data_IF_339981015536
#
_entry.id   IF_339981015536
#
_cell.length_a   1.000
_cell.length_b   1.000
_cell.length_c   1.000
_cell.angle_alpha   90.00
_cell.angle_beta   90.00
_cell.angle_gamma   90.00
#
_symmetry.space_group_name_H-M   'P 1'
#
loop_
_entity.id
_entity.type
_entity.pdbx_description
1 polymer ?
#
# COMPACT_ATOMS: atom_id res chain seq x y z
N UNK A 1 -53.24 8.41 79.59
CA UNK A 1 -53.04 8.95 78.13
C UNK A 1 -51.77 9.99 78.29
N UNK A 2 -51.10 9.78 76.81
CA UNK A 2 -50.18 10.42 76.77
C UNK A 2 -48.79 9.77 76.35
N UNK A 3 -48.79 9.15 75.18
CA UNK A 3 -47.97 8.50 74.08
C UNK A 3 -46.58 10.03 73.73
N UNK A 4 -45.67 9.67 74.41
CA UNK A 4 -44.49 10.06 73.45
C UNK A 4 -42.84 9.36 72.91
N UNK A 5 -43.40 8.81 71.83
CA UNK A 5 -42.42 7.83 71.32
C UNK A 5 -41.10 8.82 70.85
N UNK A 6 -39.86 9.21 71.20
CA UNK A 6 -38.78 9.96 70.97
C UNK A 6 -38.00 9.16 69.21
N UNK A 7 -38.06 9.92 68.12
CA UNK A 7 -37.35 9.78 67.08
C UNK A 7 -35.93 9.75 66.91
N UNK A 8 -35.47 8.90 66.49
CA UNK A 8 -33.86 8.39 66.12
C UNK A 8 -34.19 9.03 64.86
N UNK A 9 -33.04 10.30 64.94
CA UNK A 9 -33.04 10.90 63.29
C UNK A 9 -32.13 10.18 62.92
N UNK A 10 -31.66 8.98 61.86
CA UNK A 10 -30.76 8.68 61.13
C UNK A 10 -30.49 9.31 59.85
N UNK A 11 -29.48 10.31 59.57
CA UNK A 11 -28.66 10.50 58.65
C UNK A 11 -28.08 9.46 57.21
N UNK A 12 -28.95 9.08 56.70
CA UNK A 12 -28.28 8.28 55.39
C UNK A 12 -26.79 8.98 54.39
N UNK A 13 -26.15 9.00 55.08
CA UNK A 13 -25.04 9.73 53.64
C UNK A 13 -24.98 8.61 52.97
N UNK A 14 -25.66 9.17 51.59
CA UNK A 14 -25.73 8.48 50.24
C UNK A 14 -24.29 8.89 49.49
N UNK A 15 -22.73 7.74 50.10
CA UNK A 15 -22.03 7.84 48.96
C UNK A 15 -22.29 7.71 47.79
N UNK A 16 -22.41 8.43 46.47
CA UNK A 16 -22.55 7.73 45.15
C UNK A 16 -20.83 6.91 45.02
N UNK A 17 -21.22 5.93 45.01
CA UNK A 17 -19.48 5.36 44.74
C UNK A 17 -19.94 5.65 43.07
N UNK A 18 -18.67 5.98 42.32
CA UNK A 18 -18.27 6.76 41.40
C UNK A 18 -18.15 4.96 40.52
N UNK A 19 -19.67 4.96 39.49
CA UNK A 19 -19.41 3.98 38.41
C UNK A 19 -17.81 4.42 37.94
N UNK A 20 -16.87 3.08 37.48
CA UNK A 20 -15.63 3.29 36.81
C UNK A 20 -15.95 3.61 35.40
N UNK A 21 -15.52 4.73 34.70
CA UNK A 21 -15.77 5.20 33.38
C UNK A 21 -15.64 4.06 32.74
N UNK A 22 -16.01 3.79 31.43
CA UNK A 22 -16.10 2.80 30.74
C UNK A 22 -14.53 2.83 29.91
N UNK A 23 -13.88 1.99 29.60
CA UNK A 23 -12.59 2.02 28.85
C UNK A 23 -12.60 2.52 27.25
N UNK A 24 -12.05 3.42 26.82
CA UNK A 24 -12.02 4.00 25.50
C UNK A 24 -12.24 2.42 24.71
N UNK A 25 -13.23 2.45 23.83
CA UNK A 25 -13.36 1.71 22.72
C UNK A 25 -12.50 2.06 21.53
N UNK A 26 -11.76 1.22 20.87
CA UNK A 26 -10.78 1.38 19.40
C UNK A 26 -11.37 0.58 18.52
N UNK A 27 -12.04 1.37 17.57
CA UNK A 27 -13.02 0.94 15.89
C UNK A 27 -12.23 1.25 14.69
N UNK A 28 -11.64 0.27 14.08
CA UNK A 28 -10.67 0.25 13.01
C UNK A 28 -11.36 -0.61 11.90
N UNK A 29 -11.59 0.21 10.83
CA UNK A 29 -11.68 -0.02 9.29
C UNK A 29 -11.00 -0.20 8.52
N UNK A 30 -10.42 -1.19 7.91
CA UNK A 30 -9.75 -0.77 6.26
C UNK A 30 -10.12 -1.57 5.25
N UNK A 31 -9.48 -0.67 4.20
CA UNK A 31 -9.89 -1.21 2.56
C UNK A 31 -8.85 -1.56 1.90
N UNK A 32 -8.98 -2.48 2.31
CA UNK A 32 -7.70 -2.98 0.80
C UNK A 32 -7.17 -2.12 -0.06
N UNK A 33 -6.28 -2.00 -0.53
CA UNK A 33 -5.42 -1.14 -1.69
C UNK A 33 -5.99 -1.73 -2.80
N UNK A 34 -6.82 -2.49 -3.61
CA UNK A 34 -8.12 -2.88 -4.24
C UNK A 34 -9.13 -2.43 -3.86
N UNK A 35 -9.56 -1.89 -2.82
CA UNK A 35 -11.23 -1.29 -2.96
C UNK A 35 -10.68 0.18 -2.10
N UNK A 36 -9.68 0.62 -1.66
CA UNK A 36 -9.48 1.85 -1.57
C UNK A 36 -9.68 3.39 -2.66
N UNK A 37 -10.54 3.96 -2.48
CA UNK A 37 -10.55 5.43 -3.29
C UNK A 37 -10.57 6.70 -2.57
N UNK A 38 -10.69 7.86 -3.69
CA UNK A 38 -10.45 9.13 -3.13
C UNK A 38 -11.77 9.69 -2.19
N UNK A 39 -11.70 9.85 -1.27
CA UNK A 39 -12.89 10.47 -0.06
C UNK A 39 -13.07 9.58 0.95
N UNK A 40 -12.48 8.20 0.99
CA UNK A 40 -12.66 7.88 2.12
C UNK A 40 -13.63 7.41 3.07
N UNK A 41 -14.32 6.96 1.95
CA UNK A 41 -15.49 6.49 2.55
C UNK A 41 -15.49 4.95 3.55
N UNK A 42 -16.14 4.95 4.74
CA UNK A 42 -16.18 3.62 5.16
C UNK A 42 -17.50 3.54 5.92
N UNK A 43 -18.11 2.24 6.48
CA UNK A 43 -19.03 2.00 6.89
C UNK A 43 -19.72 2.37 8.02
N UNK A 44 -18.57 2.74 9.06
CA UNK A 44 -18.92 3.12 10.35
C UNK A 44 -18.26 4.47 10.37
N UNK A 45 -17.23 3.97 10.33
CA UNK A 45 -16.27 5.67 10.43
C UNK A 45 -16.47 6.40 9.52
N UNK A 46 -16.86 8.15 10.17
CA UNK A 46 -17.23 9.04 8.99
C UNK A 46 -16.29 9.48 8.24
N UNK A 47 -15.81 10.08 7.18
CA UNK A 47 -15.04 10.07 6.77
C UNK A 47 -14.41 11.37 7.00
N UNK A 48 -13.13 12.03 6.96
CA UNK A 48 -12.32 13.45 7.03
C UNK A 48 -13.26 14.71 7.32
N UNK A 49 -13.56 15.33 8.39
CA UNK A 49 -14.26 16.26 8.20
C UNK A 49 -13.67 17.76 8.21
N UNK A 50 -14.28 18.69 7.62
CA UNK A 50 -13.67 19.76 7.12
C UNK A 50 -13.94 21.03 8.58
N UNK A 51 -15.05 20.96 9.79
CA UNK A 51 -15.54 21.37 10.79
C UNK A 51 -15.46 20.60 12.07
N UNK A 52 -14.29 19.94 12.10
CA UNK A 52 -14.08 19.21 13.49
C UNK A 52 -13.11 20.04 13.90
N UNK A 53 -13.15 19.79 15.59
CA UNK A 53 -12.21 20.58 16.78
C UNK A 53 -11.16 20.47 16.50
N UNK A 54 -10.95 19.90 15.61
CA UNK A 54 -9.27 19.75 14.90
C UNK A 54 -9.11 20.71 13.84
N UNK A 55 -10.04 20.68 13.39
CA UNK A 55 -9.43 22.16 12.33
C UNK A 55 -8.86 23.36 12.69
N UNK A 56 -9.33 23.82 13.76
CA UNK A 56 -8.77 24.99 14.27
C UNK A 56 -7.34 25.04 15.64
N UNK A 57 -7.27 23.73 15.53
CA UNK A 57 -6.03 23.78 16.71
C UNK A 57 -4.81 23.90 16.29
N UNK A 58 -3.83 23.34 17.07
CA UNK A 58 -2.58 24.10 16.80
C UNK A 58 -2.09 22.64 17.02
N UNK A 59 -1.23 22.20 15.59
CA UNK A 59 -0.58 21.08 15.56
C UNK A 59 0.67 21.20 15.63
N UNK A 60 1.80 20.12 16.70
CA UNK A 60 3.13 20.56 16.93
C UNK A 60 4.26 19.45 17.24
N UNK A 61 4.96 19.48 16.69
CA UNK A 61 5.91 17.82 16.61
C UNK A 61 6.78 18.36 17.50
N UNK A 62 6.53 17.93 18.66
CA UNK A 62 7.31 17.57 20.22
C UNK A 62 8.27 17.10 19.85
N UNK A 63 8.71 15.51 18.96
CA UNK A 63 9.54 14.70 19.04
C UNK A 63 9.52 13.91 17.66
N UNK A 64 10.14 13.77 17.30
CA UNK A 64 11.03 13.20 15.71
C UNK A 64 11.09 14.30 14.92
N UNK A 65 11.18 13.78 13.56
CA UNK A 65 11.65 14.62 12.25
C UNK A 65 10.55 13.98 11.11
N UNK A 66 10.14 15.31 10.48
CA UNK A 66 9.03 14.93 9.73
C UNK A 66 9.98 15.07 8.01
N UNK A 67 9.36 13.83 7.52
CA UNK A 67 10.37 13.71 6.09
C UNK A 67 10.17 14.96 4.84
N UNK A 68 11.03 15.26 4.72
CA UNK A 68 10.81 16.94 3.72
C UNK A 68 9.90 16.13 2.22
N UNK A 69 9.70 14.75 2.16
CA UNK A 69 8.29 14.90 1.00
C UNK A 69 7.38 14.68 1.31
N UNK A 70 6.74 14.88 2.66
CA UNK A 70 5.52 14.97 3.73
C UNK A 70 4.73 16.21 3.06
N UNK A 71 3.47 15.87 3.56
CA UNK A 71 3.20 17.34 4.07
C UNK A 71 3.14 17.78 5.45
N UNK A 72 3.50 19.15 5.58
CA UNK A 72 3.69 19.81 6.87
C UNK A 72 2.40 19.41 7.80
N UNK A 73 2.60 19.76 9.10
CA UNK A 73 1.41 19.22 9.92
C UNK A 73 0.04 19.43 9.83
N UNK A 74 -0.17 20.68 8.65
CA UNK A 74 -1.38 21.44 8.76
C UNK A 74 -2.53 20.15 7.78
N UNK A 75 -1.87 18.90 7.04
CA UNK A 75 -2.16 18.15 6.35
C UNK A 75 -3.24 17.40 6.87
N UNK A 76 -2.68 17.62 8.54
CA UNK A 76 -3.79 16.49 9.42
C UNK A 76 -4.57 16.82 9.94
N UNK A 77 -5.49 18.31 9.43
CA UNK A 77 -6.33 19.59 10.09
C UNK A 77 -7.55 20.40 9.21
N UNK A 78 -6.82 19.69 7.90
CA UNK A 78 -7.27 20.49 6.81
C UNK A 78 -8.47 20.40 5.74
N UNK A 79 -9.28 19.06 6.68
CA UNK A 79 -10.28 18.41 5.81
C UNK A 79 -10.18 17.76 4.64
N UNK A 80 -8.86 17.66 4.02
CA UNK A 80 -8.71 17.35 2.64
C UNK A 80 -7.47 16.12 3.52
N UNK A 81 -8.74 14.85 2.43
CA UNK A 81 -8.05 13.45 2.86
C UNK A 81 -7.10 13.24 1.38
N UNK A 82 -6.17 12.49 1.27
CA UNK A 82 -4.89 11.71 0.01
C UNK A 82 -6.44 11.51 -1.08
N UNK A 83 -5.78 12.00 -2.24
CA UNK A 83 -6.80 11.46 -3.78
C UNK A 83 -6.19 10.33 -4.10
N UNK A 84 -4.91 9.61 -3.65
CA UNK A 84 -4.54 8.69 -4.26
C UNK A 84 -3.59 7.56 -3.32
N UNK A 85 -3.43 6.89 -3.67
CA UNK A 85 -2.42 5.55 -2.52
C UNK A 85 -1.32 6.19 -1.96
N UNK A 86 -0.16 6.81 -3.06
CA UNK A 86 1.22 7.13 -3.11
C UNK A 86 1.52 8.82 -3.39
N UNK A 87 0.72 9.90 -2.07
CA UNK A 87 0.63 10.94 -2.17
C UNK A 87 0.95 11.97 -1.14
N UNK A 88 2.66 12.24 -1.17
CA UNK A 88 3.35 12.52 -0.09
C UNK A 88 2.94 13.38 -0.26
N UNK A 89 2.96 14.72 -1.05
CA UNK A 89 2.54 16.37 -0.06
C UNK A 89 0.99 16.07 0.83
N UNK A 90 0.09 14.67 0.21
CA UNK A 90 -1.40 15.19 1.02
C UNK A 90 -1.31 14.53 2.86
N UNK A 91 -0.15 14.16 2.78
CA UNK A 91 0.53 13.09 4.05
C UNK A 91 1.38 13.62 4.46
N UNK A 92 1.72 13.69 6.36
CA UNK A 92 2.02 13.82 6.79
C UNK A 92 2.66 12.38 7.26
N UNK A 93 3.85 12.38 7.30
CA UNK A 93 5.14 11.10 7.96
C UNK A 93 6.63 11.32 8.63
N UNK A 94 6.84 10.85 9.21
CA UNK A 94 8.24 10.69 10.16
C UNK A 94 9.33 10.26 8.72
N UNK A 95 10.89 10.65 8.75
CA UNK A 95 11.45 10.72 8.16
C UNK A 95 11.80 9.15 8.46
N UNK A 96 12.37 8.63 7.27
CA UNK A 96 12.90 7.13 7.25
C UNK A 96 13.80 6.64 7.84
N UNK A 97 14.35 5.95 9.23
CA UNK A 97 15.15 5.38 9.67
C UNK A 97 14.66 5.96 11.44
N UNK A 98 13.49 7.17 11.36
CA UNK A 98 13.38 7.25 12.52
C UNK A 98 12.51 6.15 13.51
N UNK A 99 12.35 6.53 14.85
CA UNK A 99 11.06 5.68 15.84
C UNK A 99 9.87 5.88 15.20
N UNK A 100 9.68 6.70 14.65
CA UNK A 100 8.51 8.02 14.92
C UNK A 100 8.71 9.10 15.75
N UNK A 101 7.77 9.76 16.49
CA UNK A 101 7.91 11.15 17.61
C UNK A 101 6.52 11.03 17.81
N UNK A 102 6.12 12.31 18.40
CA UNK A 102 5.60 12.67 19.11
C UNK A 102 4.55 14.26 18.34
N UNK A 103 3.60 14.36 18.28
CA UNK A 103 2.57 15.07 17.44
C UNK A 103 1.44 15.55 18.57
N UNK A 104 1.66 16.74 19.25
CA UNK A 104 0.98 17.51 20.37
C UNK A 104 -0.17 18.08 19.34
N UNK A 105 -1.29 18.10 19.97
CA UNK A 105 -3.11 18.80 19.15
C UNK A 105 -3.54 19.57 20.69
N UNK A 106 -2.81 20.75 20.06
CA UNK A 106 -3.90 21.92 20.90
C UNK A 106 -5.31 22.64 20.39
N UNK A 107 -6.08 21.82 20.74
CA UNK A 107 -7.40 22.60 20.69
C UNK A 107 -7.84 24.10 21.38
N UNK A 108 -6.89 25.03 22.10
CA UNK A 108 -7.22 25.98 22.68
C UNK A 108 -7.85 26.23 23.51
N UNK A 109 -8.96 25.14 23.89
CA UNK A 109 -9.79 25.40 25.20
C UNK A 109 -10.22 23.26 25.52
N UNK A 110 -10.54 23.59 26.50
CA UNK A 110 -11.04 21.88 26.75
C UNK A 110 -12.62 22.17 25.50
N UNK A 111 -12.31 20.85 25.24
CA UNK A 111 -13.77 20.04 24.53
C UNK A 111 -13.52 18.84 24.88
N UNK A 112 -15.35 18.64 24.87
CA UNK A 112 -16.18 17.69 25.53
C UNK A 112 -15.98 16.47 24.34
N UNK A 113 -15.05 15.60 24.07
CA UNK A 113 -14.49 14.60 22.64
C UNK A 113 -15.52 13.88 23.11
N UNK A 114 -16.49 13.47 21.75
CA UNK A 114 -17.32 12.01 21.49
C UNK A 114 -16.27 11.06 21.12
N UNK A 115 -15.28 11.30 20.01
CA UNK A 115 -14.64 10.12 18.93
C UNK A 115 -13.66 11.20 19.02
N UNK A 116 -12.37 10.50 18.06
CA UNK A 116 -10.96 10.73 17.74
C UNK A 116 -10.57 10.03 16.73
N UNK A 117 -10.75 10.71 15.49
CA UNK A 117 -10.72 9.86 14.05
C UNK A 117 -9.16 10.01 13.89
N UNK A 118 -8.77 9.09 13.30
CA UNK A 118 -7.44 9.47 12.34
C UNK A 118 -7.10 8.46 11.40
N UNK A 119 -6.49 8.86 10.02
CA UNK A 119 -6.80 8.25 8.61
C UNK A 119 -5.36 8.17 7.98
N UNK A 120 -5.29 7.12 7.56
CA UNK A 120 -3.54 6.86 6.42
C UNK A 120 -4.15 5.96 5.02
N UNK A 121 -3.42 6.33 4.27
CA UNK A 121 -3.39 5.31 2.85
C UNK A 121 -1.99 5.43 2.30
N UNK A 122 -1.50 3.73 2.36
CA UNK A 122 -0.68 3.59 1.51
C UNK A 122 -0.45 2.47 0.70
N UNK A 123 -0.12 2.32 -0.69
CA UNK A 123 -0.26 1.06 -1.29
C UNK A 123 0.44 -0.58 -0.22
N UNK A 124 1.55 0.03 0.94
CA UNK A 124 1.86 -0.96 1.54
C UNK A 124 1.87 -0.84 2.85
N UNK A 125 3.22 -1.44 3.48
CA UNK A 125 3.35 -1.39 5.18
C UNK A 125 3.20 0.49 5.53
N UNK A 126 3.01 1.23 5.35
CA UNK A 126 3.16 2.68 5.35
C UNK A 126 1.37 3.02 5.33
N UNK A 127 0.53 2.32 5.08
CA UNK A 127 -1.05 2.37 5.25
C UNK A 127 -1.18 2.17 6.88
N UNK A 128 -0.91 0.84 7.50
CA UNK A 128 -1.03 0.83 8.81
C UNK A 128 -0.96 2.04 10.15
N UNK A 129 -1.54 2.04 10.98
CA UNK A 129 -0.98 3.06 11.93
C UNK A 129 -1.00 2.59 13.11
N UNK A 130 0.38 2.88 13.93
CA UNK A 130 0.91 2.35 14.87
C UNK A 130 0.98 3.98 16.38
N UNK A 131 0.19 4.40 17.16
CA UNK A 131 0.45 5.13 18.12
C UNK A 131 -0.18 4.70 19.41
N UNK A 132 0.37 5.56 20.58
CA UNK A 132 -0.35 5.26 21.84
C UNK A 132 -1.01 6.87 21.74
N UNK A 133 -2.42 7.05 22.17
CA UNK A 133 -2.85 8.21 22.58
C UNK A 133 -3.04 8.03 23.73
N UNK A 134 -2.75 9.54 24.56
CA UNK A 134 -2.96 10.71 25.47
C UNK A 134 -3.79 11.70 25.27
N UNK A 135 -4.19 11.96 26.94
CA UNK A 135 -5.08 13.49 26.39
C UNK A 135 -4.68 14.03 27.90
N UNK A 136 -4.88 15.67 27.84
CA UNK A 136 -4.57 16.41 29.30
C UNK A 136 -5.57 17.20 29.56
N UNK A 137 -6.13 17.95 30.68
CA UNK A 137 -6.62 19.12 31.06
C UNK A 137 -5.85 20.04 30.65
N UNK A 138 -4.39 20.07 30.92
CA UNK A 138 -3.38 20.67 30.99
C UNK A 138 -3.14 21.34 32.84
N UNK A 139 -4.16 20.76 33.26
CA UNK A 139 -4.39 21.31 34.99
C UNK A 139 -3.66 20.37 36.09
N UNK A 140 -2.98 19.38 35.50
CA UNK A 140 -2.59 18.65 36.56
C UNK A 140 -1.08 19.12 36.89
N UNK A 141 -0.95 19.06 37.91
CA UNK A 141 0.29 19.46 38.72
C UNK A 141 1.51 18.66 37.91
N UNK A 142 2.54 19.19 37.22
CA UNK A 142 3.55 19.19 36.46
C UNK A 142 3.93 18.50 35.37
N UNK A 143 1.83 19.05 34.76
CA UNK A 143 1.88 18.87 33.17
C UNK A 143 3.24 19.13 32.49
N UNK A 144 3.55 18.74 32.05
CA UNK A 144 4.55 19.06 30.40
C UNK A 144 3.72 18.94 29.46
N UNK A 145 3.51 19.95 28.35
CA UNK A 145 2.70 20.06 27.33
C UNK A 145 3.64 19.33 26.11
N UNK A 146 4.94 19.56 26.33
CA UNK A 146 6.05 18.84 25.10
C UNK A 146 6.88 17.60 25.86
N UNK A 147 6.33 16.59 26.45
CA UNK A 147 7.51 15.78 26.64
C UNK A 147 8.09 15.20 25.88
N UNK A 148 9.51 14.98 26.44
CA UNK A 148 10.65 14.47 25.36
C UNK A 148 10.43 13.17 24.55
N UNK A 149 11.43 12.73 23.63
CA UNK A 149 11.09 11.39 22.91
C UNK A 149 10.81 10.41 24.40
N UNK A 150 11.83 10.02 25.09
CA UNK A 150 12.50 9.71 26.65
C UNK A 150 11.84 10.21 28.13
N UNK A 151 10.66 11.11 27.97
CA UNK A 151 9.77 11.18 28.66
C UNK A 151 8.59 10.26 28.99
N UNK A 152 8.01 10.00 29.84
CA UNK A 152 6.53 9.24 30.26
C UNK A 152 5.76 10.19 30.24
N UNK A 153 4.66 10.28 29.07
CA UNK A 153 4.06 11.02 29.55
C UNK A 153 2.44 11.03 30.61
N UNK A 154 2.96 10.00 31.12
CA UNK A 154 2.02 9.68 31.91
C UNK A 154 2.43 10.10 33.71
N UNK A 155 3.94 10.28 33.45
CA UNK A 155 4.97 10.86 34.83
C UNK A 155 4.65 12.67 34.47
N UNK A 156 3.49 12.68 33.94
CA UNK A 156 4.06 14.72 33.39
C UNK A 156 2.47 15.04 33.13
N UNK A 157 1.51 14.42 33.68
CA UNK A 157 0.37 15.17 33.81
C UNK A 157 -0.81 14.96 32.27
N UNK A 158 -0.23 13.68 31.36
CA UNK A 158 -1.27 12.57 30.49
C UNK A 158 -2.10 11.86 31.08
N UNK A 159 -3.26 11.41 30.77
CA UNK A 159 -3.84 10.12 30.67
C UNK A 159 -3.64 9.49 29.81
N UNK A 160 -3.57 7.84 29.64
CA UNK A 160 -3.63 7.50 28.20
C UNK A 160 -4.88 7.05 28.09
N UNK A 161 -5.22 7.22 26.95
CA UNK A 161 -6.78 7.23 26.34
C UNK A 161 -6.63 5.44 25.19
N UNK A 162 -5.77 5.37 24.98
CA UNK A 162 -5.72 4.50 23.76
C UNK A 162 -4.17 3.64 23.09
N UNK A 163 -3.91 2.64 22.59
CA UNK A 163 -3.03 1.92 22.05
C UNK A 163 -3.66 1.61 20.85
N UNK A 164 -3.25 2.32 19.64
CA UNK A 164 -3.79 1.85 18.48
C UNK A 164 -2.08 1.08 17.56
N UNK A 165 -2.81 0.20 16.97
CA UNK A 165 -2.01 -0.75 16.36
C UNK A 165 -2.80 -1.46 15.08
N UNK A 166 -3.02 -0.94 13.69
CA UNK A 166 -3.65 -1.43 12.75
C UNK A 166 -3.49 -2.16 11.52
N UNK A 167 -1.82 -2.76 12.13
CA UNK A 167 -1.34 -3.96 11.14
C UNK A 167 -1.83 -5.33 11.19
N UNK A 168 -2.40 -5.83 10.02
CA UNK A 168 -2.59 -6.92 9.90
C UNK A 168 -2.16 -8.17 10.16
N UNK A 169 -2.48 -8.78 10.64
CA UNK A 169 -1.73 -10.14 11.44
C UNK A 169 -1.13 -11.19 10.30
N UNK A 170 -2.29 -11.13 9.22
CA UNK A 170 -2.24 -11.84 8.18
C UNK A 170 -3.10 -11.06 6.84
N UNK A 171 -2.28 -11.17 5.56
CA UNK A 171 -3.16 -10.44 4.53
C UNK A 171 -2.34 -9.10 4.31
N UNK A 172 -2.98 -8.13 3.18
CA UNK A 172 -2.50 -7.24 2.81
C UNK A 172 -2.34 -5.60 3.48
N UNK A 173 -0.95 -5.28 4.02
CA UNK A 173 -0.52 -4.23 4.91
C UNK A 173 -1.40 -2.76 3.90
N UNK A 174 -1.39 -2.83 2.65
CA UNK A 174 -1.74 -1.78 1.73
C UNK A 174 -3.26 -1.53 2.21
N UNK A 175 -3.70 -0.03 1.75
CA UNK A 175 -5.05 0.72 1.58
C UNK A 175 -5.16 1.63 2.63
N UNK A 176 -6.55 1.84 2.63
CA UNK A 176 -6.56 2.61 3.24
C UNK A 176 -7.68 2.35 4.53
N UNK A 177 -6.89 3.29 6.07
CA UNK A 177 -7.36 2.75 7.66
C UNK A 177 -7.68 4.18 8.10
N UNK A 178 -8.75 3.89 8.48
CA UNK A 178 -9.92 4.64 9.59
C UNK A 178 -9.76 4.08 10.81
N UNK A 179 -9.07 4.99 11.87
CA UNK A 179 -9.41 4.82 13.55
C UNK A 179 -9.89 5.55 14.40
N UNK A 180 -11.37 4.86 14.98
CA UNK A 180 -11.93 5.73 15.71
C UNK A 180 -11.51 5.08 16.79
N UNK A 181 -10.85 6.47 17.87
CA UNK A 181 -10.98 5.91 19.71
C UNK A 181 -12.40 6.73 20.43
N UNK A 182 -13.25 6.17 20.84
CA UNK A 182 -14.45 6.64 21.38
C UNK A 182 -14.99 5.97 22.56
N UNK A 183 -16.14 6.34 23.22
CA UNK A 183 -16.62 5.22 24.87
C UNK A 183 -18.23 4.88 24.32
N UNK A 184 -17.85 3.97 23.20
CA UNK A 184 -19.29 3.92 22.46
C UNK A 184 -20.15 5.40 22.25
N UNK A 185 -21.48 5.25 22.72
CA UNK A 185 -22.26 6.68 22.59
C UNK A 185 -22.19 7.69 23.50
N UNK A 186 -21.23 7.28 24.17
CA UNK A 186 -20.90 8.40 25.19
C UNK A 186 -19.57 9.46 24.77
N UNK A 187 -18.92 10.14 25.98
CA UNK A 187 -17.80 10.76 25.74
C UNK A 187 -16.61 10.56 26.17
N UNK A 188 -15.16 10.71 25.38
CA UNK A 188 -14.23 10.17 26.18
C UNK A 188 -13.80 10.87 27.52
N UNK A 189 -13.86 12.45 27.24
CA UNK A 189 -13.76 13.36 28.49
C UNK A 189 -13.47 14.69 28.33
N UNK A 190 -13.43 15.86 29.01
CA UNK A 190 -13.35 17.24 28.61
C UNK A 190 -11.62 17.19 28.68
N UNK A 191 -11.23 17.32 27.52
CA UNK A 191 -10.28 17.49 27.23
C UNK A 191 -9.70 18.99 26.17
N UNK A 192 -8.05 19.08 26.26
CA UNK A 192 -7.62 20.67 25.41
C UNK A 192 -6.45 19.77 24.96
N UNK A 193 -5.60 19.17 25.52
CA UNK A 193 -4.29 18.50 24.51
C UNK A 193 -4.81 16.97 24.63
N UNK A 194 -4.05 16.67 23.18
CA UNK A 194 -3.71 15.07 22.86
C UNK A 194 -2.62 15.12 22.42
N UNK A 195 -2.01 13.68 22.85
CA UNK A 195 -0.65 13.66 22.42
C UNK A 195 -0.91 11.96 21.71
N UNK A 196 0.04 12.02 20.76
CA UNK A 196 -0.39 11.18 19.79
C UNK A 196 1.54 10.55 19.37
N UNK A 197 1.70 9.98 20.20
CA UNK A 197 3.08 9.32 20.54
C UNK A 197 3.34 8.12 19.49
N UNK A 198 4.02 8.33 18.26
CA UNK A 198 3.83 7.48 17.12
C UNK A 198 4.48 6.40 16.84
N UNK A 199 4.32 5.45 16.11
CA UNK A 199 5.66 4.49 16.29
C UNK A 199 5.90 4.04 14.00
N UNK A 200 7.16 3.88 13.97
CA UNK A 200 7.43 2.68 12.76
C UNK A 200 6.22 1.62 12.56
N UNK A 201 6.13 1.19 11.35
CA UNK A 201 5.25 0.37 11.14
C UNK A 201 5.92 -0.42 10.58
N UNK A 202 7.03 -0.72 10.70
CA UNK A 202 8.00 -1.71 10.13
C UNK A 202 9.31 -1.39 10.75
N UNK A 203 10.04 -2.98 11.20
CA UNK A 203 11.42 -2.97 11.62
C UNK A 203 12.07 -3.06 10.89
N UNK A 204 12.02 -3.43 9.59
CA UNK A 204 12.66 -4.22 8.88
C UNK A 204 12.91 -3.19 7.44
N UNK A 205 12.14 -2.20 7.58
CA UNK A 205 11.79 -1.41 6.04
C UNK A 205 11.88 -0.18 6.94
N UNK A 206 13.42 0.56 5.87
CA UNK A 206 13.55 1.93 6.85
C UNK A 206 12.46 3.25 6.27
N UNK A 207 11.32 2.88 5.45
CA UNK A 207 10.26 3.55 5.03
C UNK A 207 9.28 3.41 5.67
N UNK A 208 8.86 2.05 7.14
CA UNK A 208 8.06 2.00 7.86
C UNK A 208 7.42 3.31 8.61
N UNK A 209 6.69 4.20 8.08
CA UNK A 209 6.29 5.09 8.98
C UNK A 209 4.59 5.06 8.18
N UNK A 210 3.70 5.28 9.31
CA UNK A 210 2.31 5.65 8.70
C UNK A 210 2.44 7.10 7.50
N UNK A 211 1.48 7.27 6.67
CA UNK A 211 1.20 7.54 6.31
C UNK A 211 -0.06 8.52 6.87
N UNK A 212 -0.56 9.74 7.19
CA UNK A 212 -1.33 10.15 7.71
C UNK A 212 -1.92 11.31 7.08
N UNK A 213 -3.20 11.44 6.63
CA UNK A 213 -3.88 12.18 6.10
C UNK A 213 -5.09 12.77 6.57
N UNK A 214 -5.14 12.48 7.64
CA UNK A 214 -5.95 13.16 8.60
C UNK A 214 -6.18 13.31 10.01
N UNK A 215 -6.63 13.83 10.61
CA UNK A 215 -7.53 13.32 13.01
C UNK A 215 -8.26 14.70 12.64
N UNK A 216 -9.23 13.91 12.98
CA UNK A 216 -10.70 14.67 13.66
C UNK A 216 -10.78 14.65 14.92
N UNK A 217 -11.36 15.42 15.41
CA UNK A 217 -11.57 15.26 16.73
C UNK A 217 -13.06 16.04 17.03
N UNK A 218 -14.25 15.04 17.42
CA UNK A 218 -15.29 15.18 17.31
C UNK A 218 -15.70 15.77 18.76
N UNK A 219 -16.07 17.20 18.81
CA UNK A 219 -16.78 17.42 20.17
C UNK A 219 -18.50 17.25 20.06
N UNK A 220 -18.73 16.81 21.45
CA UNK A 220 -19.84 16.00 21.56
C UNK A 220 -21.13 17.27 21.83
N UNK A 221 -20.62 18.33 21.66
CA UNK A 221 -21.37 19.50 21.11
C UNK A 221 -21.17 20.51 20.32
N UNK A 222 -20.02 20.12 19.01
CA UNK A 222 -20.17 20.84 18.00
C UNK A 222 -21.21 20.38 17.17
N UNK A 223 -20.78 21.52 15.76
CA UNK A 223 -22.08 21.55 14.85
C UNK A 223 -21.91 20.01 14.40
N UNK A 224 -23.36 19.69 13.35
CA UNK A 224 -22.86 18.90 12.22
C UNK A 224 -21.59 18.34 11.40
N UNK A 225 -21.09 17.51 11.64
CA UNK A 225 -19.67 17.21 10.64
C UNK A 225 -20.21 17.74 9.51
N UNK A 226 -19.30 18.72 8.61
CA UNK A 226 -19.40 18.62 7.32
C UNK A 226 -18.22 18.45 6.12
N UNK A 227 -17.96 18.03 5.36
CA UNK A 227 -17.47 16.93 4.64
C UNK A 227 -17.13 17.68 3.35
N UNK A 228 -15.54 17.59 3.12
CA UNK A 228 -15.38 18.00 1.31
C UNK A 228 -15.85 17.39 0.71
N UNK A 229 -15.78 17.97 -0.35
CA UNK A 229 -16.72 17.27 -1.93
C UNK A 229 -15.77 16.09 -2.01
N UNK A 230 -15.81 15.03 -2.71
CA UNK A 230 -14.86 14.14 -2.97
C UNK A 230 -14.24 14.70 -3.97
N UNK A 231 -12.80 14.37 -4.04
CA UNK A 231 -11.98 15.02 -5.07
C UNK A 231 -12.50 14.70 -6.23
N UNK A 232 -12.57 15.91 -7.32
CA UNK A 232 -13.22 15.93 -8.51
C UNK A 232 -12.28 14.66 -9.06
N UNK A 233 -13.06 14.02 -9.91
CA UNK A 233 -12.26 12.72 -10.61
C UNK A 233 -11.20 13.77 -11.59
N UNK A 234 -9.53 13.33 -11.54
CA UNK A 234 -9.24 13.64 -12.10
C UNK A 234 -9.04 13.76 -13.10
N UNK A 235 -9.05 14.66 -14.25
CA UNK A 235 -9.39 14.08 -15.43
C UNK A 235 -8.03 13.84 -16.31
N UNK A 236 -8.10 13.24 -17.05
CA UNK A 236 -7.40 11.97 -17.61
C UNK A 236 -6.79 10.67 -16.85
N UNK A 237 -7.72 10.53 -16.33
CA UNK A 237 -7.68 9.20 -15.08
C UNK A 237 -9.12 8.63 -15.47
N UNK A 238 -8.69 7.29 -15.70
CA UNK A 238 -9.88 6.07 -16.60
C UNK A 238 -9.65 5.08 -15.88
N UNK A 239 -11.06 4.22 -15.42
CA UNK A 239 -10.80 3.23 -14.74
C UNK A 239 -11.76 2.05 -15.14
N UNK A 240 -11.17 1.16 -15.40
CA UNK A 240 -11.75 -0.26 -16.69
C UNK A 240 -11.93 -1.20 -15.69
N UNK A 241 -12.52 -1.86 -15.97
CA UNK A 241 -12.95 -2.98 -15.48
C UNK A 241 -12.70 -4.63 -16.47
N UNK A 242 -12.29 -5.53 -15.53
CA UNK A 242 -12.01 -6.64 -16.47
C UNK A 242 -12.86 -7.79 -15.99
N UNK A 243 -13.70 -8.96 -16.56
CA UNK A 243 -14.25 -9.95 -15.96
C UNK A 243 -15.44 -9.84 -15.33
N UNK A 244 -16.35 -8.44 -15.93
CA UNK A 244 -17.67 -7.84 -14.79
C UNK A 244 -16.93 -7.09 -13.39
N UNK A 245 -16.00 -6.67 -13.45
CA UNK A 245 -15.65 -5.88 -12.28
C UNK A 245 -15.09 -6.99 -11.55
N UNK A 246 -14.64 -8.25 -11.32
CA UNK A 246 -13.83 -8.78 -11.28
C UNK A 246 -12.48 -8.63 -10.70
N UNK A 247 -11.85 -7.68 -11.31
CA UNK A 247 -10.70 -6.57 -11.41
C UNK A 247 -10.90 -5.18 -12.25
N UNK A 248 -10.25 -4.55 -11.58
CA UNK A 248 -10.18 -3.11 -12.29
C UNK A 248 -8.80 -2.55 -12.07
N UNK A 249 -8.37 -1.96 -13.22
CA UNK A 249 -7.10 -1.20 -13.64
C UNK A 249 -7.67 0.20 -13.91
N UNK A 250 -6.85 1.56 -13.29
CA UNK A 250 -7.30 2.72 -13.80
C UNK A 250 -5.91 3.04 -15.17
N UNK A 251 -5.74 4.03 -16.29
CA UNK A 251 -5.24 4.51 -17.16
C UNK A 251 -5.29 6.31 -16.56
N UNK A 252 -3.73 6.37 -15.88
CA UNK A 252 -3.76 7.81 -15.52
C UNK A 252 -2.81 8.23 -16.64
N UNK A 253 -3.29 9.48 -17.87
CA UNK A 253 -2.55 9.87 -18.58
C UNK A 253 -3.27 11.39 -18.21
N UNK A 254 -3.12 11.82 -16.87
CA UNK A 254 -3.13 13.51 -16.63
C UNK A 254 -2.35 14.00 -17.19
N UNK A 255 -0.54 13.77 -17.00
CA UNK A 255 0.45 14.15 -17.20
C UNK A 255 0.75 14.51 -18.86
N UNK A 256 -0.52 13.39 -19.49
CA UNK A 256 0.29 12.89 -20.62
C UNK A 256 -1.06 12.96 -22.00
N UNK A 257 -1.73 14.12 -21.82
CA UNK A 257 -3.25 13.66 -22.43
C UNK A 257 -2.95 13.62 -24.64
N UNK A 258 -2.01 13.68 -24.63
CA UNK A 258 -1.57 13.26 -25.83
C UNK A 258 -1.46 11.74 -26.23
N UNK A 259 -1.51 11.32 -25.07
CA UNK A 259 -0.88 9.79 -25.17
C UNK A 259 -2.89 9.07 -24.67
N UNK A 260 -3.74 9.89 -24.68
CA UNK A 260 -4.65 9.07 -24.06
C UNK A 260 -5.57 8.41 -25.11
N UNK A 261 -5.69 8.95 -26.35
CA UNK A 261 -6.23 8.03 -27.23
C UNK A 261 -5.98 7.18 -27.74
N UNK A 262 -4.96 6.96 -27.82
CA UNK A 262 -3.30 5.77 -27.41
C UNK A 262 -3.45 4.31 -26.78
N UNK A 263 -3.41 5.08 -25.44
CA UNK A 263 -3.50 4.12 -24.98
C UNK A 263 -4.98 3.74 -24.04
N UNK A 264 -5.91 4.21 -24.21
CA UNK A 264 -7.80 3.67 -24.73
C UNK A 264 -7.74 2.54 -25.68
N UNK A 265 -7.16 2.98 -26.89
CA UNK A 265 -7.54 2.01 -28.19
C UNK A 265 -6.78 0.94 -28.24
N UNK A 266 -5.66 1.10 -27.57
CA UNK A 266 -4.35 -0.19 -27.63
C UNK A 266 -3.84 -0.81 -25.76
N UNK A 267 -4.03 0.03 -25.30
CA UNK A 267 -3.47 -0.23 -23.64
C UNK A 267 -5.20 -1.19 -23.22
N UNK A 268 -5.60 -0.48 -23.22
CA UNK A 268 -7.11 -0.94 -22.09
C UNK A 268 -7.70 -2.13 -22.74
N UNK A 269 -7.77 -1.82 -24.00
CA UNK A 269 -8.11 -3.55 -24.58
C UNK A 269 -7.39 -4.83 -24.17
N UNK A 270 -5.87 -4.45 -24.71
CA UNK A 270 -4.82 -5.36 -24.22
C UNK A 270 -4.59 -5.90 -22.79
N UNK A 271 -5.08 -5.28 -21.71
CA UNK A 271 -5.00 -5.43 -20.47
C UNK A 271 -6.15 -6.15 -20.04
N UNK A 272 -7.57 -5.88 -20.40
CA UNK A 272 -8.50 -6.21 -20.79
C UNK A 272 -8.37 -7.92 -21.08
N UNK A 273 -8.12 -7.90 -22.33
CA UNK A 273 -7.99 -9.13 -22.94
C UNK A 273 -6.95 -10.08 -22.08
N UNK A 274 -5.60 -9.93 -21.57
CA UNK A 274 -4.41 -10.47 -21.46
C UNK A 274 -4.39 -10.53 -20.02
N UNK A 275 -4.71 -9.79 -18.97
CA UNK A 275 -4.74 -10.09 -17.36
C UNK A 275 -5.04 -11.32 -16.94
N UNK A 276 -6.67 -11.93 -17.32
CA UNK A 276 -7.31 -12.84 -16.53
C UNK A 276 -6.11 -14.01 -17.44
N UNK A 277 -5.81 -14.01 -18.83
CA UNK A 277 -4.76 -15.03 -19.07
C UNK A 277 -4.03 -15.28 -18.52
N UNK A 278 -2.43 -14.30 -18.09
CA UNK A 278 -1.56 -13.89 -17.81
C UNK A 278 -1.82 -14.86 -16.35
N UNK A 279 -2.91 -14.42 -15.48
CA UNK A 279 -3.29 -15.28 -14.25
C UNK A 279 -3.47 -16.86 -14.44
N UNK A 280 -3.74 -17.57 -15.38
CA UNK A 280 -3.95 -18.34 -16.02
C UNK A 280 -2.84 -19.25 -16.20
N UNK A 281 -2.09 -18.34 -16.76
CA UNK A 281 -0.77 -18.91 -17.25
C UNK A 281 0.69 -18.88 -16.32
N UNK A 282 0.49 -17.75 -14.98
CA UNK A 282 0.97 -18.22 -14.07
C UNK A 282 0.43 -18.10 -12.65
N UNK A 283 -0.51 -19.37 -12.55
CA UNK A 283 -0.75 -19.55 -10.98
C UNK A 283 0.39 -20.83 -10.03
N UNK A 284 0.18 -20.24 -8.93
CA UNK A 284 0.49 -21.41 -8.34
C UNK A 284 -0.15 -21.46 -6.42
N UNK A 285 0.05 -22.23 -5.84
CA UNK A 285 -0.75 -22.84 -4.77
C UNK A 285 -1.23 -21.19 -3.67
N UNK A 286 -2.35 -21.42 -3.44
CA UNK A 286 -2.43 -19.98 -2.35
C UNK A 286 -2.53 -18.59 -3.31
N UNK A 287 -2.41 -18.67 -4.60
CA UNK A 287 -2.16 -17.18 -4.90
C UNK A 287 -3.33 -16.35 -5.78
N UNK A 288 -4.07 -15.26 -4.87
CA UNK A 288 -4.60 -14.60 -5.26
C UNK A 288 -3.80 -13.58 -6.17
N UNK A 289 -4.48 -13.32 -7.01
CA UNK A 289 -4.05 -12.16 -8.12
C UNK A 289 -4.40 -10.78 -7.75
N UNK A 290 -3.68 -9.60 -7.99
CA UNK A 290 -4.14 -8.35 -7.61
C UNK A 290 -5.60 -8.10 -8.05
N UNK A 291 -6.11 -7.74 -7.22
CA UNK A 291 -7.62 -7.23 -7.54
C UNK A 291 -7.75 -6.01 -8.57
N UNK A 292 -6.93 -4.64 -8.37
CA UNK A 292 -6.46 -3.18 -9.00
C UNK A 292 -5.22 -3.39 -8.87
N UNK A 293 -5.03 -2.67 -10.12
CA UNK A 293 -3.84 -2.12 -10.30
C UNK A 293 -3.68 -0.62 -11.45
N UNK A 294 -2.41 0.42 -11.29
CA UNK A 294 -2.68 1.06 -12.08
C UNK A 294 -1.40 1.56 -13.25
N UNK A 295 -1.87 1.82 -14.36
CA UNK A 295 -0.98 2.22 -15.11
C UNK A 295 -0.97 3.93 -15.44
N UNK A 296 0.43 4.67 -14.91
CA UNK A 296 0.55 6.04 -15.11
C UNK A 296 1.50 6.46 -16.44
N UNK A 297 1.09 6.83 -17.13
CA UNK A 297 1.73 7.65 -17.83
C UNK A 297 2.56 8.76 -17.36
N UNK A 298 4.10 8.77 -17.18
CA UNK A 298 4.53 9.62 -16.41
C UNK A 298 5.59 10.65 -17.29
N UNK A 299 5.18 12.37 -17.33
CA UNK A 299 6.34 13.12 -18.11
C UNK A 299 7.67 12.85 -18.03
N UNK A 300 8.19 12.65 -16.45
CA UNK A 300 9.14 12.50 -15.87
C UNK A 300 10.14 11.55 -15.52
N UNK A 301 9.26 10.47 -15.91
CA UNK A 301 10.09 8.45 -15.91
C UNK A 301 11.09 8.77 -17.13
N UNK A 302 12.33 8.23 -16.16
CA UNK A 302 13.11 7.52 -17.59
C UNK A 302 13.33 6.66 -17.62
N UNK A 303 13.85 5.91 -19.05
CA UNK A 303 13.70 4.78 -19.47
C UNK A 303 12.93 4.24 -20.10
N UNK A 304 12.04 2.98 -19.65
CA UNK A 304 10.91 2.76 -20.84
C UNK A 304 9.36 2.58 -20.17
N UNK A 305 9.61 2.28 -18.95
CA UNK A 305 8.53 1.25 -17.87
C UNK A 305 8.79 0.30 -16.86
N UNK A 306 8.10 0.48 -15.78
CA UNK A 306 9.13 0.07 -14.16
C UNK A 306 7.08 -0.76 -14.09
N UNK A 307 7.21 -1.46 -13.15
CA UNK A 307 6.45 -1.86 -12.37
C UNK A 307 6.85 -2.33 -10.62
N UNK A 308 5.94 -1.77 -9.99
CA UNK A 308 5.87 -1.78 -8.36
C UNK A 308 5.05 -2.41 -8.07
N UNK A 309 5.02 -3.57 -7.32
CA UNK A 309 3.75 -3.76 -6.65
C UNK A 309 2.71 -4.00 -8.10
N UNK A 310 1.61 -2.90 -7.73
CA UNK A 310 0.22 -2.96 -8.78
C UNK A 310 0.43 -1.81 -8.79
N UNK A 311 1.50 -0.61 -9.16
CA UNK A 311 1.58 0.15 -10.12
C UNK A 311 2.76 0.03 -11.42
N UNK A 312 2.07 0.09 -12.36
CA UNK A 312 3.21 0.37 -13.67
C UNK A 312 3.34 1.48 -14.04
N UNK A 313 4.36 2.54 -13.88
CA UNK A 313 4.87 3.73 -14.41
C UNK A 313 5.57 3.50 -15.87
N UNK A 314 4.58 4.31 -16.70
CA UNK A 314 5.62 4.19 -17.96
C UNK A 314 6.53 5.74 -18.81
N UNK A 315 7.50 5.69 -18.96
CA UNK A 315 8.26 7.08 -19.45
C UNK A 315 7.04 7.55 -20.94
N UNK A 316 6.62 8.41 -20.43
CA UNK A 316 6.07 8.88 -21.83
C UNK A 316 6.94 9.40 -23.26
N UNK A 317 7.67 9.98 -23.11
CA UNK A 317 8.73 10.15 -23.74
C UNK A 317 9.54 9.50 -24.47
N UNK A 318 9.48 8.05 -24.00
CA UNK A 318 10.19 6.81 -25.20
C UNK A 318 8.96 6.24 -25.21
N UNK A 319 7.53 6.29 -24.77
CA UNK A 319 6.12 5.61 -25.76
C UNK A 319 5.83 6.62 -26.64
N UNK A 320 5.89 8.08 -26.91
CA UNK A 320 6.01 8.35 -28.18
C UNK A 320 6.13 8.33 -29.02
N UNK A 321 8.23 7.76 -29.45
CA UNK A 321 8.93 7.10 -29.82
C UNK A 321 8.92 5.73 -30.45
N UNK A 322 7.84 4.98 -29.63
CA UNK A 322 7.21 3.85 -30.03
C UNK A 322 6.37 2.96 -30.15
N UNK A 323 5.17 3.98 -30.30
CA UNK A 323 3.55 4.28 -30.04
C UNK A 323 3.19 2.97 -31.25
N UNK A 324 3.89 2.60 -32.39
CA UNK A 324 3.93 2.05 -33.41
C UNK A 324 4.87 0.65 -33.65
N UNK A 325 5.67 0.74 -32.41
CA UNK A 325 6.47 -0.77 -32.30
C UNK A 325 6.40 -1.15 -30.68
N UNK A 326 7.38 -1.18 -29.92
CA UNK A 326 7.38 -1.49 -28.54
C UNK A 326 7.13 -1.34 -27.18
N UNK A 327 5.93 -0.28 -27.43
CA UNK A 327 5.28 0.25 -26.88
C UNK A 327 4.60 -0.28 -25.85
N UNK A 328 3.28 -1.03 -26.96
CA UNK A 328 2.61 -1.85 -26.15
C UNK A 328 2.90 -2.81 -26.03
N UNK A 329 4.26 -3.70 -26.34
CA UNK A 329 4.79 -5.03 -25.86
C UNK A 329 5.65 -4.59 -24.45
N UNK A 330 6.41 -3.84 -24.26
CA UNK A 330 6.64 -2.75 -23.68
C UNK A 330 5.90 -2.74 -21.84
N UNK A 331 4.71 -1.99 -21.92
CA UNK A 331 3.51 -2.21 -20.92
C UNK A 331 2.63 -3.94 -20.69
N UNK A 332 3.03 -4.52 -21.77
CA UNK A 332 2.51 -5.96 -21.51
C UNK A 332 3.32 -6.91 -20.55
N UNK A 333 4.67 -6.38 -20.91
CA UNK A 333 6.06 -7.47 -19.88
C UNK A 333 6.03 -6.24 -18.82
N UNK A 334 5.42 -5.02 -18.33
CA UNK A 334 5.15 -5.14 -16.82
C UNK A 334 3.89 -5.41 -16.81
N UNK A 335 3.01 -5.43 -17.45
CA UNK A 335 1.81 -6.22 -17.03
C UNK A 335 1.76 -7.48 -16.36
N UNK A 336 2.80 -8.01 -17.28
CA UNK A 336 3.50 -9.90 -16.57
C UNK A 336 4.04 -9.61 -14.79
N UNK A 337 4.61 -8.59 -14.49
CA UNK A 337 4.89 -8.29 -13.53
C UNK A 337 3.83 -8.28 -12.28
N UNK A 338 2.85 -7.34 -12.59
CA UNK A 338 1.81 -7.32 -11.70
C UNK A 338 1.35 -8.39 -11.40
N UNK A 339 0.93 -9.75 -12.43
CA UNK A 339 0.54 -11.13 -11.92
C UNK A 339 1.41 -11.71 -11.31
N UNK A 340 3.13 -11.85 -11.34
CA UNK A 340 4.07 -12.22 -10.73
C UNK A 340 4.43 -12.33 -9.13
N UNK A 341 4.17 -10.83 -8.78
CA UNK A 341 3.90 -10.40 -7.51
C UNK A 341 5.52 -11.35 -6.66
N UNK A 342 6.52 -11.59 -7.26
CA UNK A 342 7.12 -12.61 -6.32
C UNK A 342 7.72 -12.05 -5.45
N UNK A 343 7.75 -10.62 -5.45
CA UNK A 343 8.26 -9.55 -3.98
C UNK A 343 7.31 -9.28 -2.98
N UNK A 344 6.13 -9.83 -3.30
CA UNK A 344 4.86 -9.32 -2.43
C UNK A 344 4.22 -10.97 -2.12
N UNK A 345 5.16 -11.92 -2.47
CA UNK A 345 3.90 -13.18 -2.27
C UNK A 345 4.54 -13.43 -0.58
N UNK A 346 3.69 -13.95 0.04
CA UNK A 346 3.99 -14.60 1.40
C UNK A 346 5.11 -15.78 1.40
N UNK A 347 6.44 -15.20 1.98
CA UNK A 347 7.73 -16.00 1.91
C UNK A 347 8.06 -16.10 3.76
N UNK A 348 8.24 -17.91 3.65
CA UNK A 348 8.80 -18.71 4.74
C UNK A 348 10.12 -17.62 4.95
N UNK A 349 11.08 -17.90 6.35
CA UNK A 349 12.25 -16.85 6.45
C UNK A 349 13.40 -17.65 6.04
N UNK A 350 13.37 -18.95 5.14
CA UNK A 350 13.77 -19.52 4.23
C UNK A 350 13.81 -19.82 2.76
N UNK A 351 12.49 -18.31 2.41
CA UNK A 351 12.40 -18.39 1.04
C UNK A 351 13.66 -18.06 -0.12
N UNK A 352 13.95 -18.95 -1.05
CA UNK A 352 14.83 -18.29 -1.85
C UNK A 352 14.58 -16.95 -2.31
N UNK A 353 15.23 -15.77 -3.04
CA UNK A 353 15.03 -14.77 -3.34
C UNK A 353 14.53 -15.23 -5.11
N UNK A 354 14.03 -14.56 -5.33
CA UNK A 354 13.28 -14.41 -7.46
C UNK A 354 14.60 -14.59 -8.03
N UNK A 355 14.95 -15.46 -8.92
CA UNK A 355 16.18 -15.03 -9.51
C UNK A 355 15.94 -14.07 -10.64
N UNK A 356 16.65 -12.73 -11.22
CA UNK A 356 16.22 -11.75 -11.66
C UNK A 356 16.48 -12.12 -13.42
N UNK A 357 17.21 -13.21 -13.96
CA UNK A 357 17.73 -13.64 -15.05
C UNK A 357 15.67 -14.72 -15.10
N UNK A 358 15.40 -15.08 -14.32
CA UNK A 358 14.21 -15.71 -14.55
C UNK A 358 13.17 -14.65 -14.81
N UNK A 359 13.00 -14.26 -13.51
CA UNK A 359 12.10 -13.20 -13.42
C UNK A 359 11.82 -12.20 -14.94
N UNK A 360 12.51 -11.34 -15.54
CA UNK A 360 12.70 -11.04 -16.58
C UNK A 360 12.33 -11.73 -17.98
N UNK A 361 13.16 -12.94 -18.06
CA UNK A 361 12.97 -13.84 -19.44
C UNK A 361 11.77 -14.70 -18.96
N UNK A 362 11.02 -14.63 -18.19
CA UNK A 362 9.41 -15.14 -18.00
C UNK A 362 9.00 -14.58 -18.62
N UNK A 363 8.74 -12.90 -17.98
CA UNK A 363 7.75 -12.12 -19.11
C UNK A 363 7.93 -11.89 -20.14
N UNK A 364 9.46 -12.02 -20.76
CA UNK A 364 9.30 -11.73 -22.06
C UNK A 364 9.24 -13.07 -22.65
N UNK A 365 8.83 -14.45 -22.22
CA UNK A 365 8.76 -15.58 -22.89
C UNK A 365 7.49 -14.95 -23.05
N UNK A 366 6.50 -14.92 -22.00
CA UNK A 366 4.96 -14.55 -22.50
C UNK A 366 4.86 -13.68 -23.41
N UNK A 367 5.69 -12.35 -23.81
CA UNK A 367 5.62 -11.02 -24.84
C UNK A 367 5.88 -11.94 -26.05
N UNK A 368 6.96 -12.53 -25.88
CA UNK A 368 7.49 -12.65 -27.45
C UNK A 368 7.46 -14.15 -27.75
N UNK A 369 6.81 -14.84 -26.84
CA UNK A 369 6.41 -16.50 -27.66
C UNK A 369 4.85 -16.58 -27.70
N UNK A 370 4.18 -15.57 -26.68
CA UNK A 370 2.73 -15.74 -26.38
C UNK A 370 1.90 -14.50 -27.15
N UNK A 371 2.20 -13.25 -26.16
CA UNK A 371 1.45 -11.73 -26.75
C UNK A 371 1.57 -11.98 -27.79
N UNK A 372 2.82 -11.17 -28.65
CA UNK A 372 3.15 -11.02 -30.15
C UNK A 372 4.50 -11.80 -31.10
N UNK A 373 4.71 -13.34 -30.54
CA UNK A 373 5.36 -13.95 -31.95
C UNK A 373 5.68 -13.89 -33.12
N UNK A 374 4.31 -13.01 -33.56
CA UNK A 374 4.68 -12.39 -35.06
C UNK A 374 6.17 -11.19 -34.92
N UNK A 375 6.24 -10.56 -34.35
CA UNK A 375 7.46 -9.56 -33.57
C UNK A 375 8.69 -10.29 -33.74
N UNK A 376 8.84 -11.71 -33.69
CA UNK A 376 10.48 -12.47 -33.41
C UNK A 376 11.41 -11.77 -32.51
N UNK A 377 10.77 -10.86 -31.49
CA UNK A 377 11.73 -9.95 -30.99
C UNK A 377 12.68 -10.72 -30.17
N UNK A 378 12.38 -12.08 -30.06
CA UNK A 378 13.12 -12.53 -29.07
C UNK A 378 14.50 -13.74 -30.00
N UNK A 379 13.97 -13.92 -30.81
CA UNK A 379 15.07 -14.51 -31.70
C UNK A 379 16.26 -13.92 -31.60
N UNK A 380 17.21 -15.03 -31.25
CA UNK A 380 18.69 -14.31 -31.93
C UNK A 380 19.38 -14.59 -32.94
N UNK A 381 19.80 -13.90 -33.48
CA UNK A 381 20.32 -13.61 -34.73
C UNK A 381 22.06 -14.36 -34.68
N UNK A 382 22.12 -15.24 -35.53
CA UNK A 382 23.54 -15.64 -35.82
C UNK A 382 24.99 -14.88 -34.90
N UNK A 383 24.74 -13.58 -35.68
CA UNK A 383 26.08 -12.77 -34.89
C UNK A 383 25.99 -12.64 -33.79
N UNK A 384 25.05 -12.72 -32.48
CA UNK A 384 24.57 -12.64 -31.41
C UNK A 384 24.83 -14.03 -30.70
N UNK A 385 24.94 -15.65 -31.03
CA UNK A 385 24.39 -16.39 -30.69
C UNK A 385 25.74 -16.60 -29.61
N UNK A 386 27.08 -16.33 -30.04
CA UNK A 386 28.04 -16.42 -29.51
C UNK A 386 28.07 -16.08 -28.00
N UNK A 387 27.58 -14.67 -27.51
CA UNK A 387 27.53 -14.30 -26.77
C UNK A 387 26.36 -14.47 -26.08
N UNK A 388 25.24 -14.96 -26.29
CA UNK A 388 23.90 -15.20 -25.75
C UNK A 388 24.24 -16.09 -24.32
N UNK A 389 23.36 -16.37 -23.17
CA UNK A 389 23.74 -16.87 -21.98
C UNK A 389 22.25 -16.99 -21.72
N UNK A 390 21.98 -18.10 -21.25
CA UNK A 390 20.32 -18.37 -20.62
C UNK A 390 20.24 -17.54 -19.57
N UNK A 391 20.76 -17.21 -18.41
CA UNK A 391 21.03 -16.04 -17.77
C UNK A 391 20.95 -14.69 -18.19
N UNK A 392 21.01 -14.76 -19.29
CA UNK A 392 21.24 -13.52 -19.94
C UNK A 392 19.83 -12.29 -19.64
N UNK A 393 18.91 -12.48 -19.10
CA UNK A 393 17.63 -12.16 -19.11
C UNK A 393 16.60 -11.84 -19.84
N UNK A 394 15.43 -11.11 -20.17
CA UNK A 394 14.77 -10.81 -21.31
C UNK A 394 14.48 -11.75 -22.09
N UNK A 395 14.93 -11.47 -23.38
CA UNK A 395 14.76 -11.55 -25.27
C UNK A 395 15.30 -12.73 -24.93
N UNK A 396 16.88 -13.03 -24.26
CA UNK A 396 17.87 -14.33 -24.57
C UNK A 396 17.63 -15.23 -23.58
N UNK A 397 17.52 -14.73 -22.15
CA UNK A 397 16.55 -16.20 -21.68
C UNK A 397 15.25 -16.24 -21.89
N UNK A 398 14.30 -15.73 -22.71
CA UNK A 398 12.84 -16.15 -22.85
C UNK A 398 13.29 -17.18 -24.04
N UNK A 399 14.12 -16.76 -24.76
CA UNK A 399 13.98 -17.40 -26.16
C UNK A 399 14.79 -19.21 -25.57
N UNK A 400 15.80 -19.40 -24.48
CA UNK A 400 16.08 -20.37 -23.94
C UNK A 400 14.95 -20.84 -23.44
N UNK A 401 13.72 -20.39 -22.52
CA UNK A 401 12.45 -20.66 -22.20
C UNK A 401 12.04 -21.14 -22.72
N UNK A 402 11.80 -20.62 -23.98
CA UNK A 402 10.53 -21.18 -25.00
C UNK A 402 11.61 -22.67 -25.89
N UNK A 403 12.99 -22.43 -26.11
CA UNK A 403 13.71 -24.03 -26.54
C UNK A 403 13.45 -24.75 -25.44
N UNK A 404 13.79 -24.84 -24.00
CA UNK A 404 13.25 -25.60 -23.31
C UNK A 404 11.97 -26.37 -22.81
N UNK A 405 11.38 -25.32 -23.04
CA UNK A 405 9.83 -25.82 -22.85
C UNK A 405 9.56 -26.87 -24.11
N UNK A 406 9.65 -26.33 -25.08
CA UNK A 406 9.58 -27.17 -26.63
C UNK A 406 9.75 -28.34 -26.13
N UNK A 407 11.29 -28.59 -25.96
CA UNK A 407 11.79 -30.00 -25.75
C UNK A 407 12.25 -30.67 -24.72
N UNK A 408 11.91 -29.83 -23.92
CA UNK A 408 11.54 -31.10 -22.52
C UNK A 408 10.08 -30.99 -21.66
N UNK A 409 9.84 -30.04 -21.46
CA UNK A 409 8.46 -29.82 -20.70
C UNK A 409 7.72 -28.59 -21.06
N UNK A 410 6.67 -28.92 -21.56
CA UNK A 410 6.20 -27.63 -22.36
C UNK A 410 5.10 -26.81 -21.15
N UNK A 411 5.13 -27.30 -19.74
CA UNK A 411 4.43 -26.75 -18.60
C UNK A 411 6.19 -26.04 -17.87
N UNK A 412 7.07 -26.37 -18.19
CA UNK A 412 8.61 -25.63 -17.69
C UNK A 412 7.96 -24.42 -16.96
N UNK A 413 7.51 -23.21 -17.80
CA UNK A 413 7.38 -22.20 -17.77
C UNK A 413 6.33 -21.78 -16.41
N UNK A 414 5.47 -22.52 -16.51
CA UNK A 414 4.75 -22.09 -15.24
C UNK A 414 4.77 -23.10 -14.32
N UNK A 415 6.04 -24.06 -13.80
CA UNK A 415 6.06 -24.96 -12.60
C UNK A 415 7.26 -23.79 -12.19
N UNK A 416 8.28 -23.30 -13.21
CA UNK A 416 9.29 -22.34 -12.62
C UNK A 416 8.74 -21.35 -12.21
N UNK A 417 7.60 -20.33 -12.51
CA UNK A 417 6.59 -19.51 -11.58
C UNK A 417 6.34 -20.02 -10.66
N UNK A 418 5.65 -20.73 -10.35
CA UNK A 418 5.28 -21.49 -9.26
C UNK A 418 6.05 -21.13 -8.14
N UNK A 419 7.30 -22.37 -8.23
CA UNK A 419 8.55 -22.42 -7.59
C UNK A 419 9.20 -21.46 -7.17
N UNK A 420 9.18 -19.97 -8.06
CA UNK A 420 9.58 -18.40 -7.94
C UNK A 420 8.97 -18.08 -7.29
N UNK A 421 7.17 -17.93 -7.10
CA UNK A 421 6.47 -17.22 -6.26
C UNK A 421 6.39 -17.87 -4.96
N UNK A 422 6.46 -18.87 -4.86
CA UNK A 422 6.26 -20.28 -3.46
C UNK A 422 7.91 -19.57 -2.61
N UNK A 423 8.96 -19.23 -3.41
CA UNK A 423 10.25 -19.19 -2.79
C UNK A 423 10.68 -20.44 -2.36
N UNK A 424 10.93 -21.51 -3.52
CA UNK A 424 11.13 -22.87 -3.07
C UNK A 424 12.27 -23.28 -4.17
N UNK A 425 12.37 -21.96 -5.09
CA UNK A 425 13.47 -22.07 -6.75
C UNK A 425 14.86 -22.20 -6.03
N UNK A 426 15.33 -23.39 -6.52
CA UNK A 426 16.97 -23.99 -6.71
C UNK A 426 16.75 -24.25 -8.48
N UNK A 427 18.42 -24.39 -8.43
CA UNK A 427 18.97 -24.74 -9.64
C UNK A 427 18.83 -26.48 -9.91
N UNK A 428 18.53 -26.99 -8.87
CA UNK A 428 18.51 -28.77 -9.03
C UNK A 428 16.91 -28.74 -9.72
N UNK A 429 16.20 -27.89 -9.21
CA UNK A 429 14.78 -27.92 -10.25
C UNK A 429 14.38 -28.04 -11.50
N UNK A 430 16.17 -27.47 -12.46
CA UNK A 430 15.87 -27.90 -13.38
C UNK A 430 16.34 -29.09 -13.90
N UNK A 431 17.01 -30.05 -13.35
CA UNK A 431 17.60 -31.13 -12.92
C UNK A 431 16.59 -32.70 -13.02
N UNK A 432 15.68 -31.97 -11.82
CA UNK A 432 14.51 -32.81 -11.78
C UNK A 432 13.13 -32.87 -12.87
N UNK A 433 13.26 -31.46 -13.54
CA UNK A 433 12.19 -31.26 -14.60
C UNK A 433 12.70 -31.79 -15.79
N UNK A 434 13.75 -31.74 -15.96
CA UNK A 434 14.37 -31.84 -17.53
C UNK A 434 15.24 -33.29 -17.70
N UNK A 435 15.90 -33.60 -16.59
CA UNK A 435 16.44 -34.64 -16.54
C UNK A 435 18.35 -33.66 -16.41
N UNK A 436 18.59 -32.57 -16.90
CA UNK A 436 19.62 -32.00 -17.18
C UNK A 436 19.75 -30.67 -16.26
N UNK A 437 21.03 -30.19 -15.82
CA UNK A 437 21.32 -29.17 -15.21
C UNK A 437 20.85 -28.01 -15.92
N UNK A 438 20.66 -26.74 -15.58
CA UNK A 438 20.28 -25.62 -16.42
C UNK A 438 22.12 -24.88 -16.94
N UNK A 439 22.90 -25.43 -16.27
CA UNK A 439 24.04 -25.44 -17.38
C UNK A 439 24.28 -25.94 -18.88
N UNK A 440 23.89 -27.10 -18.28
CA UNK A 440 24.02 -28.37 -19.65
C UNK A 440 22.86 -28.19 -20.50
N UNK A 441 21.89 -27.47 -20.14
CA UNK A 441 20.75 -27.18 -20.92
C UNK A 441 20.91 -25.57 -21.65
N UNK A 442 21.47 -24.91 -20.88
CA UNK A 442 22.55 -23.77 -21.70
C UNK A 442 23.02 -24.23 -22.70
N UNK A 443 24.28 -24.97 -22.94
CA UNK A 443 25.59 -25.56 -23.61
C UNK A 443 24.22 -25.55 -24.63
N UNK A 444 23.61 -26.63 -24.54
CA UNK A 444 23.03 -27.83 -25.55
C UNK A 444 22.12 -26.87 -26.45
N UNK A 445 21.13 -25.59 -25.74
CA UNK A 445 20.57 -24.43 -26.42
C UNK A 445 21.37 -23.81 -27.16
N UNK A 446 22.83 -23.41 -26.64
CA UNK A 446 23.96 -22.09 -27.14
C UNK A 446 24.07 -23.12 -28.35
N UNK A 447 24.27 -24.65 -28.38
CA UNK A 447 24.63 -24.72 -29.76
C UNK A 447 23.70 -25.22 -30.94
N UNK A 448 22.56 -25.65 -30.63
CA UNK A 448 21.65 -25.22 -31.80
C UNK A 448 21.30 -23.97 -32.35
N UNK A 449 21.72 -22.53 -31.43
CA UNK A 449 22.13 -21.41 -32.16
C UNK A 449 22.79 -20.94 -33.23
N UNK A 450 23.86 -22.01 -33.58
CA UNK A 450 25.05 -22.03 -34.64
C UNK A 450 24.14 -22.68 -35.61
N UNK A 451 24.03 -21.97 -36.72
CA UNK A 451 24.24 -22.72 -38.09
C UNK A 451 25.28 -24.21 -38.31
N UNK A 452 24.69 -25.23 -38.14
CA UNK A 452 25.32 -26.51 -38.66
C UNK A 452 25.87 -26.18 -40.34
N UNK A 453 27.11 -25.62 -40.21
CA UNK A 453 27.40 -25.48 -41.35
C UNK A 453 27.19 -27.28 -42.27
N UNK A 454 27.10 -26.57 -43.37
CA UNK A 454 26.97 -27.68 -44.50
C UNK A 454 28.34 -28.46 -44.72
N UNK A 455 28.87 -29.50 -44.38
CA UNK A 455 29.73 -30.33 -44.72
C UNK A 455 29.59 -30.66 -46.62
#
# INVERSE_FOLDING_TARGET
>A
MKNLAHAVILINLLARAAVPAAEPTVMVEHKAAADAEAGFVFQRIGRPAINDAAAQARFELVAGQRDPNGGALEVLQDGKAAGAEDQPAANFFFNAGTAGGRILVDLGRAVEIKQINSYSWHPRNRGPQVYSLYASTGKASGFNPKPAADTDPEQCGWEPLARVDTRPKTGEYGGQYAVSVGNGDGVLGAWQYLLFVVKRTSDTDHFGHTFFTEIDVIDAHGPALEYAAPPARREGVESYEIEGGKYRFTLDVSETPDLADWARQQIAPMVREWYPKLIQMLPSEGFAPPRRFSIVFSKDMQGVAATSGTRIRCAADWLRKNLKGEAKGAIFHELVHVVQQYGSAPRSANASRPPGWLTEGLTDYLRFYVFEPETKGAEISPRNAARARYDGSYRVTANFLNWASQKYDRELVKKLNAAIREGRYNEDLWKKLTGKTVQELGDEWKAGLVPKTAE
#
